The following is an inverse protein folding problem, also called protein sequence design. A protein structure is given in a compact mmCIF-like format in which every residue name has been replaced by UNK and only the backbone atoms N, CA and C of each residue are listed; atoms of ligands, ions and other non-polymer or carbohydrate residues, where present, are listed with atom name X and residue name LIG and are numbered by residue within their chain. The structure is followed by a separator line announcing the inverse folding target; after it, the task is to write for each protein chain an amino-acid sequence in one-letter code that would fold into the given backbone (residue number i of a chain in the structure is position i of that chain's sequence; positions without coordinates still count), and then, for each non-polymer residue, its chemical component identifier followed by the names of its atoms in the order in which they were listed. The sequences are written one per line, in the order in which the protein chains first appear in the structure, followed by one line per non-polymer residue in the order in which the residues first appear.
data_IF_582257676526
#
_entry.id   IF_582257676526
#
_cell.length_a   1.000
_cell.length_b   1.000
_cell.length_c   1.000
_cell.angle_alpha   90.00
_cell.angle_beta   90.00
_cell.angle_gamma   90.00
#
_symmetry.space_group_name_H-M   'P 1'
#
loop_
_entity.id
_entity.type
_entity.pdbx_description
1 polymer ?
#
# COMPACT_ATOMS: atom_id res chain seq x y z
N UNK A 1 -31.39 16.97 5.30
CA UNK A 1 -30.16 16.95 5.08
C UNK A 1 -29.58 15.20 4.83
N UNK A 2 -29.26 15.47 3.66
CA UNK A 2 -28.40 14.35 3.14
C UNK A 2 -26.98 14.31 3.14
N UNK A 3 -25.87 13.79 4.47
CA UNK A 3 -24.59 13.22 4.95
C UNK A 3 -24.25 13.06 3.48
N UNK A 4 -23.99 13.91 2.38
CA UNK A 4 -22.96 13.22 1.18
C UNK A 4 -21.78 12.66 2.07
N UNK A 5 -21.46 11.42 1.44
CA UNK A 5 -20.69 10.32 1.85
C UNK A 5 -19.40 10.74 1.53
N UNK A 6 -19.03 10.94 2.18
CA UNK A 6 -17.06 11.86 2.36
C UNK A 6 -16.18 10.89 2.18
N UNK A 7 -16.64 9.90 2.18
CA UNK A 7 -15.56 8.74 1.82
C UNK A 7 -14.75 8.04 0.54
N UNK A 8 -15.59 9.27 -0.41
CA UNK A 8 -14.38 9.13 -1.50
C UNK A 8 -13.02 10.24 -2.22
N UNK A 9 -13.44 10.76 -1.28
CA UNK A 9 -12.70 12.53 -1.47
C UNK A 9 -10.96 11.77 -1.12
N UNK A 10 -9.94 12.78 -1.90
CA UNK A 10 -8.47 12.13 -1.63
C UNK A 10 -8.80 12.92 -0.13
N UNK A 11 -7.35 11.92 0.71
CA UNK A 11 -7.24 13.08 2.02
C UNK A 11 -7.44 14.02 2.44
N UNK A 12 -6.01 14.77 1.01
CA UNK A 12 -6.21 16.31 1.72
C UNK A 12 -7.02 17.29 1.06
N UNK A 13 -8.14 16.86 0.14
CA UNK A 13 -9.35 17.41 -0.20
C UNK A 13 -10.39 17.59 1.20
N UNK A 14 -10.51 16.34 2.05
CA UNK A 14 -11.24 16.25 3.35
C UNK A 14 -10.66 16.81 4.37
N UNK A 15 -9.40 17.27 4.68
CA UNK A 15 -8.53 18.07 5.63
C UNK A 15 -9.34 19.44 4.91
N UNK A 16 -9.26 19.97 3.92
CA UNK A 16 -9.24 21.29 3.35
C UNK A 16 -10.80 21.27 3.53
N UNK A 17 -11.61 20.54 3.30
CA UNK A 17 -12.75 20.95 3.17
C UNK A 17 -13.55 21.16 4.44
N UNK A 18 -13.02 20.03 5.93
CA UNK A 18 -13.06 20.08 7.49
C UNK A 18 -12.54 21.60 7.61
N UNK A 19 -11.63 21.58 7.53
CA UNK A 19 -10.91 23.50 7.90
C UNK A 19 -12.13 24.47 7.31
N UNK A 20 -12.52 24.58 6.22
CA UNK A 20 -13.42 25.25 5.90
C UNK A 20 -14.50 25.56 6.68
N UNK A 21 -15.25 24.32 7.14
CA UNK A 21 -16.76 24.30 8.06
C UNK A 21 -16.31 24.49 9.42
N UNK A 22 -14.90 24.07 10.03
CA UNK A 22 -14.69 24.65 10.87
C UNK A 22 -14.19 26.00 11.32
N UNK A 23 -14.22 26.95 10.34
CA UNK A 23 -13.38 28.20 10.29
C UNK A 23 -12.48 28.63 10.59
N UNK A 24 -11.50 27.45 10.71
CA UNK A 24 -9.69 27.47 10.62
C UNK A 24 -8.76 28.18 10.42
N UNK A 25 -8.26 29.33 10.64
CA UNK A 25 -7.54 29.43 10.02
C UNK A 25 -6.01 29.12 9.92
N UNK A 26 -4.99 28.91 8.77
CA UNK A 26 -3.98 27.96 8.43
C UNK A 26 -3.17 27.98 9.59
N UNK A 27 -2.66 29.32 10.06
CA UNK A 27 -2.13 29.54 11.59
C UNK A 27 -2.54 28.84 13.05
N UNK A 28 -3.63 29.13 12.85
CA UNK A 28 -4.59 28.46 13.98
C UNK A 28 -4.16 26.80 13.80
N UNK A 29 -4.49 26.25 12.77
CA UNK A 29 -4.40 24.71 12.75
C UNK A 29 -2.30 24.52 12.71
N UNK A 30 -1.37 25.30 12.35
CA UNK A 30 -0.24 25.11 12.30
C UNK A 30 -0.18 25.64 14.33
N UNK A 31 -0.63 26.36 15.37
CA UNK A 31 -0.22 26.65 16.57
C UNK A 31 -0.86 25.34 17.21
N UNK A 32 -1.97 24.66 16.84
CA UNK A 32 -2.59 23.68 18.02
C UNK A 32 -2.13 22.35 17.27
N UNK A 33 -1.62 22.27 16.08
CA UNK A 33 -0.89 20.80 15.26
C UNK A 33 0.73 20.77 15.94
N UNK A 34 1.05 22.09 16.33
CA UNK A 34 3.01 21.91 16.86
C UNK A 34 3.27 21.68 15.34
N UNK A 35 2.52 21.82 14.19
CA UNK A 35 3.30 21.87 12.98
C UNK A 35 3.63 23.17 11.84
N UNK A 36 4.58 23.61 11.73
CA UNK A 36 4.65 24.63 11.26
C UNK A 36 3.93 24.91 10.17
N UNK A 37 3.44 26.65 9.85
CA UNK A 37 2.74 27.56 8.64
C UNK A 37 2.84 26.91 7.54
N UNK A 38 4.34 26.81 7.28
CA UNK A 38 4.58 26.22 5.66
C UNK A 38 4.36 24.87 5.35
N UNK A 39 4.77 23.73 6.54
CA UNK A 39 4.24 22.29 6.20
C UNK A 39 2.54 22.47 6.59
N UNK A 40 1.57 23.16 7.19
CA UNK A 40 0.29 22.87 7.10
C UNK A 40 0.01 23.03 5.65
N UNK A 41 0.73 24.29 5.31
CA UNK A 41 0.42 24.62 3.48
C UNK A 41 0.39 23.45 2.84
N UNK A 42 1.82 23.05 2.62
CA UNK A 42 2.29 21.67 2.20
C UNK A 42 1.30 20.51 2.44
N UNK A 43 0.75 20.32 3.45
CA UNK A 43 -0.35 18.94 3.49
C UNK A 43 -1.43 19.29 3.07
N UNK A 44 -2.19 20.59 3.05
CA UNK A 44 -3.02 21.32 2.52
C UNK A 44 -3.66 21.41 1.18
N UNK A 45 -2.37 21.29 0.54
CA UNK A 45 -1.70 21.44 -0.76
C UNK A 45 -1.79 20.21 -1.20
N UNK A 46 -1.02 19.16 -0.27
CA UNK A 46 -1.33 17.71 -1.02
C UNK A 46 0.14 17.30 -1.78
N UNK A 47 1.14 17.39 -1.18
CA UNK A 47 2.30 17.76 -1.51
C UNK A 47 2.81 16.42 -0.66
N UNK A 48 3.23 15.25 -1.85
CA UNK A 48 3.80 13.78 -1.64
C UNK A 48 4.89 14.11 -0.89
N UNK A 49 5.77 14.91 0.35
CA UNK A 49 6.68 14.66 0.89
C UNK A 49 6.35 15.09 2.31
N UNK A 50 4.82 15.19 2.71
CA UNK A 50 4.42 15.50 4.03
C UNK A 50 4.53 14.22 5.02
N UNK A 51 5.36 14.49 5.88
CA UNK A 51 5.52 13.68 7.16
C UNK A 51 3.80 12.88 7.68
N UNK A 52 3.40 11.50 7.43
CA UNK A 52 2.66 11.24 8.21
C UNK A 52 1.96 11.45 9.56
N UNK A 53 2.83 12.02 10.03
CA UNK A 53 2.90 12.74 11.73
C UNK A 53 2.11 13.44 11.74
N UNK A 54 2.91 14.53 11.11
CA UNK A 54 2.25 15.49 10.92
C UNK A 54 0.81 15.55 9.99
N UNK A 55 0.55 15.17 9.52
CA UNK A 55 -1.08 14.78 8.11
C UNK A 55 -1.97 14.73 10.00
N UNK A 56 -1.09 13.57 10.44
CA UNK A 56 -2.06 12.83 11.98
C UNK A 56 -2.16 13.93 12.82
N UNK A 57 -1.46 15.20 12.70
CA UNK A 57 -1.57 16.12 13.94
C UNK A 57 -2.74 17.09 13.48
N UNK A 58 -2.41 17.12 12.37
CA UNK A 58 -3.54 18.30 11.58
C UNK A 58 -4.73 17.82 11.44
N UNK A 59 -4.78 15.96 11.27
CA UNK A 59 -6.26 16.00 10.80
C UNK A 59 -7.17 15.73 12.57
N UNK A 60 -5.70 15.43 13.43
CA UNK A 60 -6.89 15.68 14.90
C UNK A 60 -7.61 17.02 15.34
N UNK A 61 -6.45 18.16 15.31
CA UNK A 61 -6.89 19.56 15.05
C UNK A 61 -8.08 19.73 14.41
N UNK A 62 -8.06 18.96 13.17
CA UNK A 62 -9.58 18.94 12.33
C UNK A 62 -10.77 18.16 12.99
N UNK A 63 -11.00 17.57 14.35
CA UNK A 63 -11.43 16.77 14.79
C UNK A 63 -11.64 15.69 13.81
N UNK A 64 -10.72 15.02 12.82
CA UNK A 64 -10.54 13.54 11.99
C UNK A 64 -9.57 13.44 12.87
N UNK A 65 -9.92 11.37 12.61
CA UNK A 65 -9.41 10.32 12.67
C UNK A 65 -9.20 9.68 11.58
N UNK A 66 -7.31 9.33 11.52
CA UNK A 66 -7.11 8.43 10.43
C UNK A 66 -7.14 7.90 10.81
N UNK A 67 -7.83 6.49 9.61
CA UNK A 67 -7.95 5.08 10.02
C UNK A 67 -6.89 4.09 8.72
N UNK A 68 -6.12 3.26 9.51
CA UNK A 68 -5.55 2.23 8.46
C UNK A 68 -6.63 1.33 8.36
N UNK A 69 -7.00 0.71 6.76
CA UNK A 69 -8.08 0.02 6.52
C UNK A 69 -7.52 -1.02 5.81
N UNK A 70 -7.56 -2.29 5.88
CA UNK A 70 -6.82 -3.59 4.97
C UNK A 70 -7.42 -3.32 3.84
N UNK A 71 -6.60 -2.99 2.34
CA UNK A 71 -6.79 -2.85 1.26
C UNK A 71 -7.39 -3.92 0.72
N UNK A 72 -7.20 -4.99 0.83
CA UNK A 72 -7.79 -6.82 0.73
C UNK A 72 -7.06 -7.76 1.62
N UNK A 73 -7.73 -8.59 2.02
CA UNK A 73 -7.39 -10.07 2.74
C UNK A 73 -6.10 -10.23 2.56
N UNK A 74 -5.57 -11.06 3.81
CA UNK A 74 -4.27 -11.33 3.96
C UNK A 74 -3.95 -12.29 2.89
N UNK A 75 -5.21 -13.39 2.95
CA UNK A 75 -4.94 -14.14 1.76
C UNK A 75 -4.47 -14.40 0.17
N UNK A 76 -5.38 -12.93 -0.14
CA UNK A 76 -5.10 -12.52 -1.47
C UNK A 76 -3.88 -12.14 -1.54
N UNK A 77 -3.21 -11.16 -0.83
CA UNK A 77 -1.50 -10.86 -0.62
C UNK A 77 -0.52 -12.09 -0.50
N UNK A 78 -1.10 -12.99 0.46
CA UNK A 78 -0.18 -14.33 0.25
C UNK A 78 -0.03 -15.03 -0.86
N UNK A 79 -1.42 -15.49 -1.52
CA UNK A 79 -1.69 -15.77 -3.04
C UNK A 79 -1.00 -15.14 -4.07
N UNK A 80 -1.05 -13.72 -3.91
CA UNK A 80 -0.31 -13.19 -5.05
C UNK A 80 1.17 -13.08 -4.63
N UNK A 81 1.60 -13.30 -3.13
CA UNK A 81 2.98 -13.21 -3.42
C UNK A 81 3.82 -14.76 -3.75
N UNK A 82 3.12 -15.82 -3.26
CA UNK A 82 3.31 -16.94 -3.13
C UNK A 82 3.32 -17.46 -5.16
N UNK A 83 2.88 -16.54 -6.52
CA UNK A 83 2.64 -16.70 -7.34
C UNK A 83 3.76 -16.12 -7.96
N UNK A 84 4.25 -14.84 -7.52
CA UNK A 84 5.51 -14.07 -7.85
C UNK A 84 6.56 -14.82 -7.17
N UNK A 85 6.73 -15.62 -6.00
CA UNK A 85 7.83 -16.21 -5.71
C UNK A 85 7.95 -18.04 -6.44
N UNK A 86 6.89 -18.12 -7.10
CA UNK A 86 6.64 -19.55 -7.84
C UNK A 86 6.87 -19.50 -9.36
N UNK A 87 6.56 -18.22 -10.14
CA UNK A 87 7.28 -17.25 -11.15
C UNK A 87 8.68 -17.53 -11.27
N UNK A 88 9.61 -16.92 -10.44
CA UNK A 88 10.70 -16.75 -10.30
C UNK A 88 11.34 -17.74 -10.21
N UNK A 89 10.95 -18.76 -9.28
CA UNK A 89 11.41 -20.63 -9.54
C UNK A 89 11.47 -20.95 -10.89
N UNK A 90 10.60 -21.11 -11.34
CA UNK A 90 10.51 -21.21 -12.88
C UNK A 90 10.96 -20.09 -13.88
N UNK A 91 11.65 -19.55 -13.94
CA UNK A 91 12.20 -18.54 -14.42
C UNK A 91 14.12 -18.93 -14.38
N UNK A 92 14.54 -19.20 -13.17
CA UNK A 92 15.26 -19.99 -13.10
C UNK A 92 15.83 -21.50 -13.72
N UNK A 93 15.18 -22.02 -13.54
CA UNK A 93 14.47 -23.37 -13.82
C UNK A 93 14.80 -23.25 -15.46
N UNK A 94 14.08 -22.57 -15.62
CA UNK A 94 13.95 -22.42 -17.56
C UNK A 94 15.59 -21.79 -17.92
N UNK A 95 16.23 -21.03 -17.35
CA UNK A 95 17.39 -20.31 -17.62
C UNK A 95 18.41 -21.66 -17.44
N UNK A 96 18.29 -22.49 -16.24
CA UNK A 96 19.22 -24.11 -16.14
C UNK A 96 19.21 -24.78 -17.46
N UNK A 97 18.30 -25.03 -17.71
CA UNK A 97 17.80 -25.71 -18.82
C UNK A 97 17.97 -25.62 -20.17
N UNK A 98 18.36 -23.90 -20.50
CA UNK A 98 18.77 -23.58 -22.04
C UNK A 98 20.57 -24.27 -21.79
N UNK A 99 20.90 -24.14 -20.87
CA UNK A 99 22.73 -24.72 -20.61
C UNK A 99 22.77 -25.87 -21.07
N UNK A 100 21.74 -27.15 -21.05
CA UNK A 100 22.23 -27.99 -21.21
C UNK A 100 20.93 -29.48 -21.53
N UNK A 101 19.74 -28.48 -22.36
CA UNK A 101 18.75 -28.86 -23.04
C UNK A 101 17.63 -27.70 -23.66
N UNK A 102 16.79 -28.77 -25.03
CA UNK A 102 16.01 -27.83 -25.40
C UNK A 102 15.19 -27.18 -24.05
N UNK A 103 14.24 -25.68 -24.63
CA UNK A 103 13.72 -24.88 -23.70
C UNK A 103 12.73 -25.50 -22.79
N UNK A 104 12.62 -25.18 -22.00
CA UNK A 104 11.00 -26.17 -21.05
C UNK A 104 9.56 -25.65 -21.44
N UNK A 105 8.76 -26.64 -21.89
CA UNK A 105 7.52 -25.82 -22.71
C UNK A 105 6.73 -24.90 -22.00
N UNK A 106 6.06 -24.32 -22.23
CA UNK A 106 5.43 -23.48 -21.56
C UNK A 106 4.42 -23.75 -20.41
N UNK A 107 3.61 -24.86 -21.18
CA UNK A 107 2.57 -25.93 -20.26
C UNK A 107 3.41 -26.23 -19.13
N UNK A 108 4.70 -26.69 -19.26
CA UNK A 108 5.14 -27.33 -17.97
C UNK A 108 5.53 -26.33 -16.93
N UNK A 109 6.05 -24.99 -17.79
CA UNK A 109 6.77 -23.97 -16.99
C UNK A 109 5.45 -23.39 -15.77
N UNK A 110 3.80 -23.82 -16.52
CA UNK A 110 2.68 -23.04 -15.90
C UNK A 110 2.19 -23.75 -14.73
N UNK A 111 2.30 -25.23 -15.18
CA UNK A 111 1.92 -26.68 -14.28
C UNK A 111 2.81 -26.51 -12.62
N UNK A 112 4.39 -25.91 -12.87
CA UNK A 112 5.49 -26.03 -12.20
C UNK A 112 4.75 -24.77 -11.11
N UNK A 113 4.71 -23.07 -11.89
CA UNK A 113 4.25 -22.04 -11.11
C UNK A 113 3.28 -22.43 -10.35
N UNK A 114 2.12 -23.28 -10.91
CA UNK A 114 1.13 -23.79 -10.19
C UNK A 114 1.29 -24.46 -8.92
N UNK A 115 1.88 -25.76 -8.88
CA UNK A 115 1.98 -26.73 -7.79
C UNK A 115 3.10 -25.90 -6.68
N UNK A 116 4.19 -24.99 -7.33
CA UNK A 116 4.73 -24.56 -6.52
C UNK A 116 4.00 -23.14 -5.53
N UNK A 117 3.20 -22.90 -6.06
CA UNK A 117 2.18 -21.45 -5.26
C UNK A 117 1.67 -22.14 -4.48
N UNK A 118 1.15 -23.23 -4.98
CA UNK A 118 0.34 -24.69 -3.85
C UNK A 118 1.00 -24.92 -2.57
N UNK A 119 2.14 -25.10 -2.77
CA UNK A 119 3.72 -25.82 -1.74
C UNK A 119 3.60 -24.32 -0.92
N UNK A 120 4.04 -23.28 -1.22
CA UNK A 120 4.45 -21.99 -1.10
C UNK A 120 3.38 -21.63 0.10
N UNK A 121 1.85 -22.28 -0.25
CA UNK A 121 0.91 -21.25 0.38
C UNK A 121 0.42 -22.59 1.87
N UNK A 122 0.56 -23.56 1.52
CA UNK A 122 1.20 -24.71 2.26
C UNK A 122 1.73 -24.63 3.58
N UNK A 123 3.15 -24.50 3.26
CA UNK A 123 4.56 -24.29 3.45
C UNK A 123 4.51 -23.33 4.41
N UNK A 124 5.71 -23.52 5.62
CA UNK A 124 5.77 -21.68 6.68
C UNK A 124 6.12 -20.54 5.76
N UNK A 125 4.85 -19.41 6.31
CA UNK A 125 5.10 -18.14 5.68
C UNK A 125 6.34 -17.50 4.89
N UNK A 126 7.77 -17.50 6.28
CA UNK A 126 8.48 -17.11 5.89
C UNK A 126 8.87 -17.35 4.06
N UNK A 127 8.71 -18.75 4.05
CA UNK A 127 8.96 -18.96 2.32
C UNK A 127 8.29 -18.11 1.19
N UNK A 128 7.28 -17.08 2.16
CA UNK A 128 6.67 -16.31 0.54
C UNK A 128 7.61 -15.27 0.63
N UNK A 129 8.41 -14.94 1.79
CA UNK A 129 9.15 -13.51 1.78
C UNK A 129 10.42 -13.27 2.19
N UNK A 130 11.28 -14.69 1.42
CA UNK A 130 12.89 -14.89 1.34
C UNK A 130 12.55 -14.54 0.07
N UNK A 131 13.90 -13.56 -0.10
CA UNK A 131 14.28 -12.83 -1.08
C UNK A 131 14.92 -14.04 -1.88
N UNK A 132 14.53 -14.18 -3.31
CA UNK A 132 15.91 -15.31 -4.15
C UNK A 132 16.57 -14.75 -4.23
N UNK A 133 18.03 -14.99 -3.15
CA UNK A 133 19.13 -14.59 -3.74
C UNK A 133 19.54 -15.28 -5.18
#
# INVERSE_FOLDING_TARGET
MKVMSDASLPLFERLVARRKELGMSIVVIAQRSGVSVPTVQRILAGSAQASMVNVAAVAQVLGLRLEVQAAEPAGVIKERQARAVAQRVAQVVQCSALDDSPAVPAEILKDLVERSTQELLRGPGRRLWVEAS
#
